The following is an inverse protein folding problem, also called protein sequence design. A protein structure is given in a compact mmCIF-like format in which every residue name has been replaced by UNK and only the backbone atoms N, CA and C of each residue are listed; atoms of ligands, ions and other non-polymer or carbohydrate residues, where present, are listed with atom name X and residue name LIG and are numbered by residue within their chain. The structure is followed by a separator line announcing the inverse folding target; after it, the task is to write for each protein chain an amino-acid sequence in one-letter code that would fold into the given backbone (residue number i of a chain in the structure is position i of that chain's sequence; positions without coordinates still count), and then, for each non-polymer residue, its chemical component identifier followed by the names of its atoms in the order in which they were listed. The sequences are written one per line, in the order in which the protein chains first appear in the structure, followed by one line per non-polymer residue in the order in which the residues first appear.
data_IF_750944672800
#
_entry.id   IF_750944672800
#
_cell.length_a   1.000
_cell.length_b   1.000
_cell.length_c   1.000
_cell.angle_alpha   90.00
_cell.angle_beta   90.00
_cell.angle_gamma   90.00
#
_symmetry.space_group_name_H-M   'P 1'
#
loop_
_entity.id
_entity.type
_entity.pdbx_description
1 polymer ?
#
# COMPACT_ATOMS: atom_id res chain seq x y z
N UNK A 1 -2.10 23.06 25.73
CA UNK A 1 -2.76 23.16 24.33
C UNK A 1 -3.67 22.10 24.33
N UNK A 2 -4.78 22.56 24.21
CA UNK A 2 -5.98 21.53 23.35
C UNK A 2 -5.46 20.89 22.04
N UNK A 3 -5.48 19.57 22.16
CA UNK A 3 -5.60 18.89 20.75
C UNK A 3 -6.98 18.78 19.96
N UNK A 4 -6.82 18.62 18.45
CA UNK A 4 -8.45 18.20 18.25
C UNK A 4 -8.94 17.40 18.81
N UNK A 5 -10.38 17.28 18.91
CA UNK A 5 -11.31 16.57 19.32
C UNK A 5 -11.31 15.21 18.57
N UNK A 6 -11.10 15.03 17.48
CA UNK A 6 -10.71 13.85 16.96
C UNK A 6 -9.22 13.04 17.05
N UNK A 7 -8.54 13.84 17.40
CA UNK A 7 -7.48 12.97 17.58
C UNK A 7 -7.32 12.84 19.23
N UNK A 8 -7.74 13.85 20.28
CA UNK A 8 -8.23 13.16 21.48
C UNK A 8 -9.05 12.07 21.80
N UNK A 9 -10.12 12.13 21.18
CA UNK A 9 -10.94 10.52 20.72
C UNK A 9 -10.23 9.54 20.21
N UNK A 10 -8.79 9.63 19.66
CA UNK A 10 -8.70 8.53 18.38
C UNK A 10 -8.86 7.00 19.40
N UNK A 11 -8.13 7.39 21.03
CA UNK A 11 -8.17 5.60 21.57
C UNK A 11 -9.55 4.88 21.33
N UNK A 12 -10.84 6.11 21.50
CA UNK A 12 -12.15 5.38 20.84
C UNK A 12 -12.54 5.48 20.14
N UNK A 13 -12.13 5.93 18.99
CA UNK A 13 -12.60 5.78 17.16
C UNK A 13 -13.01 3.98 16.94
N UNK A 14 -14.29 3.57 16.84
CA UNK A 14 -14.59 2.21 16.92
C UNK A 14 -13.07 1.17 15.99
N UNK A 15 -12.28 1.44 14.77
CA UNK A 15 -11.60 0.87 14.46
C UNK A 15 -10.50 0.55 14.95
N UNK A 16 -9.84 1.55 16.13
CA UNK A 16 -9.22 2.16 17.00
C UNK A 16 -9.39 0.83 18.18
N UNK A 17 -10.59 0.59 18.75
CA UNK A 17 -10.40 0.02 19.78
C UNK A 17 -10.79 -0.97 19.05
N UNK A 18 -10.94 -1.77 18.40
CA UNK A 18 -11.24 -3.29 17.79
C UNK A 18 -10.05 -3.36 17.59
N UNK A 19 -9.18 -2.60 17.08
CA UNK A 19 -7.84 -3.16 16.25
C UNK A 19 -6.63 -3.21 18.05
N UNK A 20 -7.26 -2.82 18.91
CA UNK A 20 -6.11 -2.58 20.29
C UNK A 20 -7.07 -3.73 21.28
N UNK A 21 -8.07 -4.52 21.19
CA UNK A 21 -9.01 -5.28 21.42
C UNK A 21 -8.89 -6.79 21.06
N UNK A 22 -8.75 -6.59 19.29
CA UNK A 22 -8.68 -7.56 18.64
C UNK A 22 -10.17 -8.23 18.91
N UNK A 23 -11.52 -7.66 18.88
CA UNK A 23 -12.87 -8.05 19.14
C UNK A 23 -13.25 -8.40 17.93
N UNK A 24 -12.86 -7.81 16.39
CA UNK A 24 -13.36 -8.10 15.03
C UNK A 24 -12.16 -8.76 14.28
N UNK A 25 -12.92 -9.79 13.33
CA UNK A 25 -11.66 -9.71 12.10
C UNK A 25 -10.95 -8.90 11.30
N UNK A 26 -9.38 -8.53 11.17
CA UNK A 26 -9.10 -7.23 10.55
C UNK A 26 -9.27 -7.25 9.05
N UNK A 27 -10.10 -7.75 8.65
CA UNK A 27 -10.41 -7.91 6.87
C UNK A 27 -11.88 -6.41 7.31
N UNK A 28 -12.54 -6.72 8.11
CA UNK A 28 -13.54 -5.77 8.05
C UNK A 28 -13.33 -4.43 8.44
N UNK A 29 -11.87 -4.49 9.58
CA UNK A 29 -11.51 -3.57 9.80
C UNK A 29 -10.72 -2.65 8.57
N UNK A 30 -9.70 -3.46 7.73
CA UNK A 30 -9.14 -3.07 6.72
C UNK A 30 -9.86 -2.60 6.08
N UNK A 31 -11.24 -3.32 5.62
CA UNK A 31 -12.38 -2.96 4.44
C UNK A 31 -12.58 -1.63 4.54
N UNK A 32 -13.49 -1.08 5.90
CA UNK A 32 -13.90 -0.47 6.73
C UNK A 32 -12.87 0.80 6.35
N UNK A 33 -11.39 1.18 7.04
CA UNK A 33 -10.17 1.53 6.63
C UNK A 33 -9.73 2.37 5.43
N UNK A 34 -10.01 1.47 4.09
CA UNK A 34 -9.65 1.43 3.23
C UNK A 34 -10.96 2.13 2.48
N UNK A 35 -12.05 2.27 2.94
CA UNK A 35 -13.41 2.84 2.29
C UNK A 35 -13.62 4.40 2.84
N UNK A 36 -13.00 4.43 4.04
CA UNK A 36 -12.26 6.35 4.35
C UNK A 36 -11.26 6.72 3.06
N UNK A 37 -10.46 6.09 2.73
CA UNK A 37 -9.49 6.57 1.71
C UNK A 37 -9.76 6.20 0.45
N UNK A 38 -10.86 5.52 0.08
CA UNK A 38 -11.51 5.36 -1.71
C UNK A 38 -11.88 6.99 -2.15
N UNK A 39 -11.19 7.34 -3.34
CA UNK A 39 -11.13 7.94 -3.93
C UNK A 39 -12.56 8.01 -4.50
N UNK A 40 -13.47 9.23 -3.96
CA UNK A 40 -14.07 9.39 -4.43
C UNK A 40 -13.99 10.62 -5.16
N UNK A 41 -13.99 10.44 -6.70
CA UNK A 41 -14.02 11.78 -7.62
C UNK A 41 -14.65 12.50 -7.28
N UNK A 42 -16.11 12.30 -7.47
CA UNK A 42 -17.24 12.76 -7.32
C UNK A 42 -17.20 14.22 -6.55
N UNK A 43 -16.37 13.57 -4.76
CA UNK A 43 -16.90 14.84 -4.02
C UNK A 43 -15.12 15.34 -3.85
N UNK A 44 -13.91 14.50 -4.26
CA UNK A 44 -13.02 15.82 -4.17
C UNK A 44 -13.21 16.49 -4.72
N UNK A 45 -13.02 17.95 -4.47
CA UNK A 45 -12.73 19.04 -5.15
C UNK A 45 -11.81 19.49 -5.99
N UNK A 46 -11.16 19.46 -6.56
CA UNK A 46 -9.71 19.76 -7.25
C UNK A 46 -9.46 21.48 -6.87
N UNK A 47 -8.90 22.15 -6.60
CA UNK A 47 -8.43 23.20 -6.72
C UNK A 47 -8.09 23.72 -8.52
N UNK A 48 -8.22 25.06 -9.21
CA UNK A 48 -7.84 24.91 -10.80
C UNK A 48 -6.58 25.50 -10.36
N UNK A 49 -5.56 24.59 -11.08
CA UNK A 49 -3.89 25.22 -11.30
C UNK A 49 -3.93 25.69 -12.72
N UNK A 50 -3.41 26.98 -13.00
CA UNK A 50 -3.20 27.43 -13.78
C UNK A 50 -2.14 27.74 -14.52
N UNK A 51 -1.26 26.67 -15.91
CA UNK A 51 -0.58 26.41 -16.05
C UNK A 51 0.33 27.49 -17.60
N UNK A 52 -0.62 28.17 -18.17
CA UNK A 52 -0.39 28.73 -18.92
C UNK A 52 -1.42 29.07 -19.77
N UNK A 53 -1.24 29.50 -21.41
CA UNK A 53 -2.38 29.96 -22.20
C UNK A 53 -2.02 28.62 -23.47
N UNK A 54 -2.68 28.56 -24.28
CA UNK A 54 -2.79 27.71 -25.31
C UNK A 54 -3.72 28.02 -26.25
N UNK A 55 -3.67 29.03 -27.45
CA UNK A 55 -4.16 29.85 -28.19
C UNK A 55 -5.43 30.78 -27.75
N UNK A 56 -4.68 31.73 -26.46
CA UNK A 56 -5.26 32.64 -25.83
C UNK A 56 -6.23 31.97 -24.78
N UNK A 57 -6.74 30.33 -25.30
CA UNK A 57 -7.15 29.67 -23.93
C UNK A 57 -6.62 29.28 -22.66
N UNK A 58 -6.98 29.69 -21.12
CA UNK A 58 -6.25 29.17 -19.95
C UNK A 58 -6.19 27.48 -19.98
N UNK A 59 -5.08 27.30 -19.79
CA UNK A 59 -5.20 25.82 -19.67
C UNK A 59 -5.03 25.47 -18.38
N UNK A 60 -5.84 24.93 -17.59
CA UNK A 60 -5.95 24.67 -16.42
C UNK A 60 -6.05 23.43 -16.29
N UNK A 61 -4.85 23.31 -15.14
CA UNK A 61 -4.50 21.66 -14.55
C UNK A 61 -5.22 21.56 -13.29
N UNK A 62 -5.95 20.41 -12.70
CA UNK A 62 -6.57 20.42 -11.72
C UNK A 62 -5.93 20.06 -10.31
N UNK A 63 -5.89 21.32 -9.74
CA UNK A 63 -5.31 21.47 -8.59
C UNK A 63 -6.07 20.45 -7.74
N UNK A 64 -4.83 19.93 -6.89
CA UNK A 64 -5.49 18.81 -6.07
C UNK A 64 -5.33 17.79 -6.66
N UNK A 65 -6.01 17.19 -7.73
CA UNK A 65 -5.89 15.69 -7.92
C UNK A 65 -4.79 15.27 -8.34
N UNK A 66 -4.33 14.03 -7.80
CA UNK A 66 -3.16 13.37 -8.07
C UNK A 66 -3.53 11.83 -8.34
N UNK A 67 -2.38 11.46 -9.23
CA UNK A 67 -2.89 9.96 -9.92
C UNK A 67 -2.92 8.61 -8.65
N UNK A 68 -2.39 8.54 -7.29
CA UNK A 68 -2.75 7.98 -6.52
C UNK A 68 -3.97 7.82 -6.37
N UNK A 69 -5.06 8.69 -6.18
CA UNK A 69 -6.05 8.84 -6.09
C UNK A 69 -7.07 8.08 -7.33
N UNK A 70 -6.47 8.99 -8.20
CA UNK A 70 -7.42 8.12 -9.41
C UNK A 70 -6.81 6.58 -9.77
N UNK A 71 -5.76 6.05 -9.66
CA UNK A 71 -5.84 4.82 -9.95
C UNK A 71 -6.09 3.71 -8.36
N UNK A 72 -6.13 4.67 -7.29
CA UNK A 72 -7.33 4.24 -5.89
C UNK A 72 -8.79 3.50 -6.69
N UNK A 73 -9.22 4.59 -7.12
CA UNK A 73 -10.93 4.87 -8.07
C UNK A 73 -10.57 3.62 -9.31
N UNK A 74 -10.06 3.90 -10.18
CA UNK A 74 -9.66 2.50 -10.98
C UNK A 74 -9.81 1.51 -10.59
N UNK A 75 -8.94 1.15 -9.51
CA UNK A 75 -9.17 -0.39 -8.82
C UNK A 75 -10.35 -0.70 -8.31
N UNK A 76 -10.83 0.25 -7.64
CA UNK A 76 -12.48 0.17 -6.73
C UNK A 76 -13.46 -0.28 -7.84
N UNK A 77 -13.17 0.18 -9.40
CA UNK A 77 -14.30 -0.10 -9.89
C UNK A 77 -13.98 -1.32 -11.47
N UNK A 78 -12.78 -2.18 -10.93
CA UNK A 78 -12.18 -3.12 -11.77
C UNK A 78 -11.72 -2.04 -13.04
N UNK A 79 -11.26 -0.99 -13.17
CA UNK A 79 -11.12 -0.54 -14.49
C UNK A 79 -10.45 -1.03 -15.45
N UNK A 80 -10.70 -1.26 -16.63
CA UNK A 80 -9.20 -1.75 -17.80
C UNK A 80 -9.05 -0.13 -18.13
N UNK A 81 -7.41 -0.56 -18.04
CA UNK A 81 -6.20 0.44 -18.51
C UNK A 81 -5.27 -0.19 -19.29
N UNK A 82 -5.05 0.45 -20.44
CA UNK A 82 -3.60 -0.15 -21.50
C UNK A 82 -2.69 1.00 -20.83
N UNK A 83 -1.30 0.19 -20.63
CA UNK A 83 0.03 0.60 -20.52
C UNK A 83 0.72 0.81 -21.48
N UNK A 84 1.25 1.86 -21.63
CA UNK A 84 2.18 1.78 -23.16
C UNK A 84 3.26 0.83 -22.91
N UNK A 85 4.62 1.04 -23.47
CA UNK A 85 5.18 0.89 -23.43
C UNK A 85 6.19 0.93 -21.32
N UNK A 86 6.16 -0.02 -21.50
CA UNK A 86 6.91 -0.26 -19.86
C UNK A 86 8.15 -0.93 -19.60
N UNK A 87 9.16 -0.37 -19.29
CA UNK A 87 10.47 -0.49 -18.45
C UNK A 87 10.41 -0.70 -17.36
N UNK A 88 10.99 -2.21 -16.59
CA UNK A 88 10.64 -2.68 -15.21
C UNK A 88 11.69 -2.13 -14.78
N UNK A 89 11.54 -1.47 -13.62
CA UNK A 89 13.09 -0.92 -12.45
C UNK A 89 13.55 -2.43 -11.89
N UNK A 90 12.75 -3.02 -11.36
CA UNK A 90 13.34 -4.62 -11.09
C UNK A 90 13.75 -5.22 -12.16
N UNK A 91 15.17 -6.31 -11.62
CA UNK A 91 15.34 -7.73 -12.27
C UNK A 91 14.07 -8.47 -12.45
N UNK A 92 13.90 -8.79 -13.60
CA UNK A 92 12.94 -9.85 -13.84
C UNK A 92 13.18 -10.84 -12.75
N UNK A 93 11.88 -10.85 -11.90
CA UNK A 93 11.46 -11.78 -11.00
C UNK A 93 11.30 -13.26 -11.84
N UNK A 94 11.24 -14.23 -11.68
CA UNK A 94 10.68 -15.74 -12.60
C UNK A 94 9.16 -15.13 -12.99
N UNK A 95 9.24 -15.14 -13.62
CA UNK A 95 8.27 -14.77 -14.51
C UNK A 95 7.22 -16.07 -14.25
N UNK A 96 5.97 -15.95 -13.77
CA UNK A 96 4.79 -17.33 -14.11
C UNK A 96 4.14 -17.17 -15.19
N UNK A 97 4.61 -16.56 -16.46
CA UNK A 97 3.98 -16.86 -17.26
C UNK A 97 4.89 -15.65 -18.73
N UNK A 98 5.25 -15.78 -19.90
CA UNK A 98 5.64 -15.40 -21.18
C UNK A 98 4.67 -13.87 -21.47
N UNK A 99 5.28 -13.27 -22.07
CA UNK A 99 4.82 -11.48 -22.41
C UNK A 99 4.17 -11.96 -23.97
N UNK A 100 2.94 -12.08 -23.89
CA UNK A 100 3.01 -12.68 -25.41
C UNK A 100 2.86 -11.03 -27.04
N UNK A 101 2.29 -9.75 -25.54
CA UNK A 101 2.16 -8.54 -26.46
C UNK A 101 2.97 -7.83 -25.64
N UNK A 102 4.01 -7.55 -26.13
CA UNK A 102 4.98 -6.34 -25.31
C UNK A 102 4.63 -5.05 -25.73
N UNK A 103 3.86 -4.61 -26.83
CA UNK A 103 3.98 -2.95 -27.24
C UNK A 103 2.17 -2.32 -26.62
N UNK A 104 1.46 -3.76 -26.51
CA UNK A 104 0.33 -3.16 -25.80
C UNK A 104 -0.33 -3.98 -24.99
N UNK A 105 0.65 -3.40 -23.57
CA UNK A 105 0.05 -4.15 -22.15
C UNK A 105 -1.30 -3.86 -21.82
N UNK A 106 -2.03 -4.14 -20.88
CA UNK A 106 -3.44 -3.75 -20.94
C UNK A 106 -4.37 -4.91 -19.87
N UNK A 107 -4.75 -4.41 -19.31
CA UNK A 107 -5.59 -5.04 -18.31
C UNK A 107 -6.12 -4.31 -17.18
N UNK A 108 -7.01 -5.47 -16.27
CA UNK A 108 -7.67 -4.64 -15.12
C UNK A 108 -6.61 -3.69 -13.52
N UNK A 109 -7.01 -2.66 -13.10
CA UNK A 109 -6.24 -2.68 -12.28
C UNK A 109 -6.99 -3.25 -11.00
N UNK A 110 -6.01 -4.15 -10.63
CA UNK A 110 -6.37 -4.70 -8.63
C UNK A 110 -6.52 -3.80 -8.14
N UNK A 111 -4.82 -2.92 -7.80
CA UNK A 111 -4.99 -2.13 -6.19
C UNK A 111 -3.84 -1.82 -6.84
N UNK A 112 -3.50 -0.05 -5.91
CA UNK A 112 -2.00 0.44 -5.63
C UNK A 112 -1.28 -0.44 -4.74
N UNK A 113 0.12 -0.79 -5.35
CA UNK A 113 1.02 -1.09 -4.14
C UNK A 113 1.98 -0.04 -3.62
N UNK A 114 2.14 0.23 -2.21
CA UNK A 114 4.11 0.79 -1.65
C UNK A 114 4.56 -0.16 -1.48
N UNK A 115 5.68 -0.12 -1.90
CA UNK A 115 6.95 -0.33 -0.93
C UNK A 115 6.81 0.20 0.43
N UNK A 116 7.08 -0.96 1.39
CA UNK A 116 7.50 -0.83 3.06
C UNK A 116 8.17 0.03 3.24
N UNK A 117 9.70 0.41 2.28
CA UNK A 117 11.21 0.42 2.67
C UNK A 117 11.21 1.64 2.14
N UNK A 118 10.94 1.98 1.04
CA UNK A 118 10.94 3.22 0.33
C UNK A 118 9.74 3.32 0.01
N UNK A 119 9.80 4.83 -1.27
CA UNK A 119 8.63 5.59 -1.76
C UNK A 119 8.33 5.16 -2.73
N UNK A 120 8.39 3.94 -3.36
CA UNK A 120 8.01 3.46 -4.53
C UNK A 120 6.62 3.18 -4.88
N UNK A 121 5.81 3.11 -5.45
CA UNK A 121 4.35 2.60 -5.57
C UNK A 121 4.25 2.22 -7.46
N UNK A 122 3.75 1.09 -7.37
CA UNK A 122 2.90 0.38 -8.33
C UNK A 122 1.43 0.16 -8.01
N UNK A 123 0.82 0.06 -9.78
CA UNK A 123 -0.11 -0.32 -9.87
C UNK A 123 -0.19 -2.05 -10.21
N UNK A 124 -0.74 -2.75 -9.29
CA UNK A 124 -1.09 -4.30 -9.89
C UNK A 124 -2.40 -4.27 -10.55
N UNK A 125 -1.83 -4.66 -11.48
CA UNK A 125 -2.78 -4.93 -13.03
C UNK A 125 -2.92 -6.21 -13.14
N UNK A 126 -4.15 -7.51 -13.18
CA UNK A 126 -4.48 -8.20 -13.73
C UNK A 126 -3.95 -8.38 -15.62
N UNK A 127 -2.77 -8.15 -15.91
CA UNK A 127 -2.29 -7.67 -17.13
C UNK A 127 -2.71 -8.87 -18.31
N UNK A 128 -3.70 -8.98 -19.30
CA UNK A 128 -3.97 -10.24 -19.99
C UNK A 128 -2.62 -9.87 -21.66
N UNK A 129 -1.98 -9.30 -21.68
CA UNK A 129 -0.81 -9.70 -22.50
C UNK A 129 0.30 -10.61 -21.71
N UNK A 130 -0.44 -11.35 -20.79
CA UNK A 130 0.61 -12.50 -20.02
C UNK A 130 -0.26 -13.89 -20.44
N UNK A 131 0.53 -14.80 -20.63
CA UNK A 131 0.15 -16.24 -21.07
C UNK A 131 0.71 -16.97 -19.66
N UNK A 132 0.09 -17.59 -18.82
CA UNK A 132 0.70 -18.75 -18.19
C UNK A 132 0.00 -20.08 -18.47
N UNK A 133 1.20 -21.14 -18.29
CA UNK A 133 1.17 -22.37 -18.25
C UNK A 133 0.46 -22.75 -17.27
N UNK A 134 -0.58 -24.01 -16.77
CA UNK A 134 -0.93 -24.12 -15.86
C UNK A 134 -0.60 -25.63 -15.51
N UNK A 135 -0.15 -26.28 -14.14
CA UNK A 135 0.19 -27.77 -13.94
C UNK A 135 -0.71 -28.66 -14.55
N UNK A 136 -1.80 -28.13 -14.95
CA UNK A 136 -2.87 -29.41 -16.37
C UNK A 136 -2.02 -28.95 -17.55
N UNK A 137 -1.02 -28.57 -17.86
CA UNK A 137 -0.52 -27.99 -19.19
C UNK A 137 -1.43 -27.25 -19.98
N UNK A 138 -2.96 -26.69 -19.42
CA UNK A 138 -3.50 -25.95 -20.18
C UNK A 138 -2.83 -24.24 -20.13
N UNK A 139 -3.20 -23.18 -21.28
CA UNK A 139 -2.93 -21.88 -21.12
C UNK A 139 -3.89 -21.14 -20.60
N UNK A 140 -3.49 -20.37 -19.26
CA UNK A 140 -4.38 -18.76 -19.13
C UNK A 140 -4.19 -17.84 -19.85
N UNK A 141 -4.51 -16.84 -20.44
CA UNK A 141 -4.24 -15.09 -20.97
C UNK A 141 -4.65 -14.75 -19.33
N UNK A 142 -3.81 -13.74 -19.07
CA UNK A 142 -4.25 -13.00 -17.71
C UNK A 142 -3.13 -13.43 -16.35
N UNK A 143 -2.26 -12.33 -16.14
CA UNK A 143 -1.55 -12.40 -14.82
C UNK A 143 -1.27 -11.44 -13.86
N UNK A 144 -1.07 -11.54 -12.70
CA UNK A 144 -0.93 -9.85 -12.36
C UNK A 144 0.48 -9.43 -12.50
N UNK A 145 0.57 -8.35 -12.65
CA UNK A 145 2.13 -7.61 -12.75
C UNK A 145 1.66 -6.37 -12.46
N UNK A 146 3.05 -6.07 -11.54
CA UNK A 146 3.24 -4.44 -10.97
C UNK A 146 4.09 -3.95 -12.03
N UNK A 147 3.32 -2.51 -12.28
CA UNK A 147 3.99 -1.72 -13.43
C UNK A 147 4.16 -0.35 -11.95
N UNK A 148 5.50 0.33 -11.94
CA UNK A 148 5.65 1.26 -11.08
C UNK A 148 5.58 2.22 -11.63
N UNK A 149 4.83 3.32 -10.89
CA UNK A 149 4.08 4.39 -11.59
C UNK A 149 5.39 5.34 -10.34
N UNK A 150 5.65 5.23 -9.49
CA UNK A 150 6.66 5.84 -8.67
C UNK A 150 7.89 5.15 -8.78
N UNK A 151 9.33 6.20 -8.89
CA UNK A 151 10.21 4.94 -8.37
C UNK A 151 10.92 4.74 -7.21
N UNK A 152 12.20 4.54 -6.88
CA UNK A 152 12.44 4.50 -5.83
C UNK A 152 12.70 5.89 -5.30
N UNK A 153 13.14 6.59 -5.89
CA UNK A 153 13.05 7.64 -4.67
C UNK A 153 12.23 9.01 -4.66
N UNK A 154 10.82 8.76 -5.28
CA UNK A 154 9.50 9.32 -4.59
C UNK A 154 9.05 10.04 -6.37
N UNK A 155 9.60 9.48 -7.57
CA UNK A 155 9.22 10.35 -8.25
C UNK A 155 8.45 9.87 -9.51
N UNK A 156 7.68 10.28 -10.16
CA UNK A 156 6.64 9.69 -11.18
C UNK A 156 7.43 9.22 -12.14
N UNK A 157 6.93 8.04 -12.98
CA UNK A 157 7.81 7.41 -14.17
C UNK A 157 7.05 8.36 -15.14
N UNK A 158 8.00 8.77 -16.59
CA UNK A 158 7.68 8.50 -17.98
C UNK A 158 6.72 7.38 -17.96
N UNK A 159 5.13 8.26 -18.77
CA UNK A 159 4.18 7.55 -19.23
C UNK A 159 2.87 7.31 -17.91
N UNK A 160 3.53 7.67 -16.64
CA UNK A 160 1.84 8.04 -16.01
C UNK A 160 1.96 9.47 -15.27
N UNK A 161 2.28 10.20 -15.82
CA UNK A 161 1.94 11.79 -15.60
C UNK A 161 0.96 12.17 -16.67
N UNK A 162 0.42 11.67 -17.84
CA UNK A 162 -0.63 11.80 -18.18
C UNK A 162 -1.74 10.40 -18.37
N UNK A 163 -2.59 10.29 -18.56
CA UNK A 163 -3.74 9.95 -18.52
C UNK A 163 -5.11 10.15 -19.63
N UNK A 164 -5.15 9.42 -20.72
CA UNK A 164 -6.30 9.75 -21.42
C UNK A 164 -7.52 8.83 -21.30
N UNK A 165 -8.41 9.04 -21.52
CA UNK A 165 -9.57 8.80 -21.54
C UNK A 165 -9.72 7.70 -22.75
N UNK A 166 -9.37 8.01 -23.78
CA UNK A 166 -9.21 7.43 -24.61
C UNK A 166 -8.24 6.32 -25.09
N UNK A 167 -8.32 5.67 -25.89
CA UNK A 167 -6.66 4.68 -25.85
C UNK A 167 -5.83 5.33 -27.41
N UNK A 168 -4.84 5.94 -26.24
CA UNK A 168 -3.90 6.61 -27.01
C UNK A 168 -2.29 5.87 -26.84
N UNK A 169 -1.48 5.29 -27.75
CA UNK A 169 -0.57 4.25 -28.14
C UNK A 169 0.80 5.25 -26.81
N UNK A 170 1.24 4.45 -26.11
CA UNK A 170 2.38 5.13 -25.18
C UNK A 170 1.89 5.93 -23.95
N UNK A 171 0.22 5.70 -23.67
CA UNK A 171 0.01 6.92 -22.97
C UNK A 171 -0.80 5.77 -21.70
N UNK A 172 -0.78 5.86 -20.42
CA UNK A 172 -2.01 5.15 -19.98
C UNK A 172 -3.36 5.76 -20.37
N UNK A 173 -4.32 4.86 -20.64
CA UNK A 173 -5.60 4.75 -21.30
C UNK A 173 -6.31 4.25 -20.30
N UNK A 174 -7.82 4.78 -19.96
CA UNK A 174 -8.99 4.37 -19.48
C UNK A 174 -10.46 4.81 -20.05
N UNK A 175 -11.29 4.19 -19.64
CA UNK A 175 -12.63 4.30 -20.34
C UNK A 175 -13.69 4.52 -18.95
N UNK A 176 -13.55 6.21 -18.93
CA UNK A 176 -14.14 6.70 -17.75
C UNK A 176 -15.79 6.17 -17.68
N UNK A 177 -16.46 6.00 -16.34
CA UNK A 177 -17.78 6.02 -16.02
C UNK A 177 -18.62 7.35 -16.47
N UNK A 178 -19.88 6.98 -16.88
CA UNK A 178 -20.50 8.32 -16.99
C UNK A 178 -20.66 9.06 -15.56
N UNK A 179 -20.82 8.86 -14.21
CA UNK A 179 -20.16 9.95 -13.46
C UNK A 179 -18.84 10.60 -13.29
N UNK A 180 -17.69 9.31 -13.57
CA UNK A 180 -15.92 9.91 -13.98
C UNK A 180 -16.25 11.02 -14.63
N UNK A 181 -16.86 10.90 -15.98
CA UNK A 181 -16.67 11.87 -17.42
C UNK A 181 -17.72 12.72 -16.82
N UNK A 182 -18.76 12.80 -16.02
CA UNK A 182 -19.53 14.29 -15.73
C UNK A 182 -18.43 14.91 -14.90
N UNK A 183 -18.17 14.59 -13.71
CA UNK A 183 -17.26 14.98 -13.16
C UNK A 183 -15.86 15.85 -13.67
N UNK A 184 -15.18 14.94 -14.52
CA UNK A 184 -14.36 15.46 -15.13
C UNK A 184 -14.40 16.42 -16.09
N UNK A 185 -15.49 16.57 -16.80
CA UNK A 185 -15.69 17.47 -17.20
C UNK A 185 -16.77 19.23 -16.28
N UNK A 186 -17.53 18.56 -15.86
CA UNK A 186 -18.11 19.86 -14.57
C UNK A 186 -16.65 20.42 -13.70
N UNK A 187 -15.17 20.11 -13.63
CA UNK A 187 -14.39 20.50 -13.05
C UNK A 187 -13.10 20.65 -13.99
N UNK A 188 -13.60 20.85 -15.34
CA UNK A 188 -12.24 21.57 -16.51
C UNK A 188 -10.98 20.54 -16.17
N UNK A 189 -11.14 19.20 -15.74
CA UNK A 189 -9.72 18.54 -15.64
C UNK A 189 -9.06 18.02 -16.82
N UNK A 190 -9.89 17.91 -17.74
CA UNK A 190 -9.43 17.75 -19.51
C UNK A 190 -8.30 18.61 -19.76
N UNK A 191 -7.01 18.47 -20.11
CA UNK A 191 -6.15 19.50 -20.40
C UNK A 191 -6.33 19.63 -22.32
N UNK A 192 -5.84 18.54 -22.59
CA UNK A 192 -5.97 18.01 -24.13
C UNK A 192 -7.07 17.11 -24.37
N UNK A 193 -7.97 17.42 -25.39
CA UNK A 193 -9.42 16.37 -25.69
C UNK A 193 -9.25 14.72 -24.98
N UNK A 194 -9.66 14.64 -24.28
CA UNK A 194 -9.25 13.35 -23.34
C UNK A 194 -8.61 12.89 -22.57
N UNK A 195 -7.85 14.07 -22.26
CA UNK A 195 -6.30 13.70 -21.48
C UNK A 195 -6.34 14.74 -20.18
N UNK A 196 -5.94 14.05 -18.97
CA UNK A 196 -5.88 14.54 -17.98
C UNK A 196 -4.30 14.46 -17.25
N UNK A 197 -3.64 15.31 -17.18
CA UNK A 197 -2.75 15.88 -16.43
C UNK A 197 -2.31 15.54 -14.95
N UNK A 198 -1.54 15.05 -14.84
CA UNK A 198 -0.85 14.86 -13.13
C UNK A 198 0.57 15.33 -13.33
N UNK A 199 0.55 16.75 -12.04
CA UNK A 199 1.53 17.38 -12.02
C UNK A 199 2.72 16.40 -10.84
N UNK A 200 1.99 15.63 -9.87
CA UNK A 200 2.58 14.76 -8.62
C UNK A 200 1.61 13.32 -8.60
N UNK A 201 2.69 12.16 -8.13
CA UNK A 201 1.58 11.18 -7.77
C UNK A 201 0.92 10.89 -6.32
N UNK A 202 1.42 11.82 -5.63
CA UNK A 202 0.72 12.19 -4.53
C UNK A 202 0.32 13.95 -4.22
N UNK A 203 -0.34 14.68 -3.93
CA UNK A 203 -0.26 15.98 -3.69
C UNK A 203 0.43 16.54 -2.40
N UNK A 204 1.44 17.14 -2.20
CA UNK A 204 1.68 18.33 -1.36
C UNK A 204 1.10 18.21 -0.41
N UNK A 205 -0.61 18.59 -0.65
CA UNK A 205 -1.03 18.96 0.87
C UNK A 205 -1.71 17.85 1.20
N UNK A 206 -1.45 16.29 1.18
CA UNK A 206 -1.89 15.39 1.95
C UNK A 206 -1.19 14.88 2.57
N UNK A 207 0.27 16.04 2.33
CA UNK A 207 1.31 15.37 3.57
C UNK A 207 1.01 16.13 4.65
N UNK A 208 -0.10 17.05 4.73
CA UNK A 208 -0.48 17.93 6.02
C UNK A 208 -1.09 17.23 6.99
N UNK A 209 -1.99 16.35 6.12
CA UNK A 209 -2.30 14.93 6.54
C UNK A 209 -1.96 14.31 7.69
N UNK A 210 -0.45 13.95 7.63
CA UNK A 210 0.45 13.14 8.91
C UNK A 210 -0.01 13.45 10.06
N UNK A 211 -0.33 14.25 10.47
CA UNK A 211 -0.73 14.75 11.74
C UNK A 211 -2.23 14.23 12.14
N UNK A 212 -3.30 14.11 11.14
CA UNK A 212 -4.44 14.17 11.53
C UNK A 212 -5.27 12.42 11.63
N UNK A 213 -6.28 12.80 12.23
CA UNK A 213 -6.96 11.48 12.78
C UNK A 213 -6.83 10.19 11.31
N UNK A 214 -6.94 10.49 10.31
CA UNK A 214 -7.26 9.76 9.21
C UNK A 214 -6.06 9.30 9.21
N UNK A 215 -4.84 9.48 9.23
CA UNK A 215 -3.93 9.07 8.83
C UNK A 215 -3.38 8.32 10.59
N UNK A 216 -3.95 8.60 11.62
CA UNK A 216 -3.48 7.93 12.94
C UNK A 216 -4.87 6.95 12.61
N UNK A 217 -5.75 6.62 12.50
CA UNK A 217 -5.97 5.71 12.57
C UNK A 217 -5.52 4.43 11.50
N UNK A 218 -5.38 4.98 10.19
CA UNK A 218 -4.82 4.08 8.99
C UNK A 218 -3.47 3.45 9.80
N UNK A 219 -3.03 4.24 10.05
CA UNK A 219 -1.48 3.70 10.74
C UNK A 219 -1.45 3.00 11.86
N UNK A 220 -2.32 3.02 13.04
CA UNK A 220 -3.02 1.93 13.69
C UNK A 220 -3.31 0.49 13.25
N UNK A 221 -3.93 0.52 12.13
CA UNK A 221 -4.62 -0.76 11.56
C UNK A 221 -3.29 -1.17 10.73
N UNK A 222 -2.49 -0.81 10.45
CA UNK A 222 -1.40 -0.96 9.77
C UNK A 222 -0.28 -1.74 10.65
N UNK A 223 0.20 -1.37 11.79
CA UNK A 223 0.30 -1.86 12.83
C UNK A 223 0.13 -2.80 13.48
N UNK A 224 -0.70 -2.95 13.63
CA UNK A 224 -1.94 -4.26 13.76
C UNK A 224 -1.89 -5.18 12.67
N UNK A 225 -1.40 -5.03 11.52
CA UNK A 225 -1.70 -5.99 10.45
C UNK A 225 0.33 -6.59 10.93
N UNK A 226 1.23 -5.55 10.98
CA UNK A 226 1.90 -6.36 10.87
C UNK A 226 2.51 -6.78 12.12
N UNK A 227 1.56 -6.49 13.54
CA UNK A 227 2.02 -7.45 14.86
C UNK A 227 1.55 -8.52 14.83
N UNK A 228 0.30 -8.83 14.41
CA UNK A 228 -0.66 -10.11 14.08
C UNK A 228 0.51 -11.16 13.42
N UNK A 229 0.96 -10.51 12.13
CA UNK A 229 1.97 -11.59 11.24
C UNK A 229 3.17 -11.57 11.99
N UNK A 230 3.90 -10.72 12.81
CA UNK A 230 5.07 -11.33 13.61
C UNK A 230 5.31 -11.99 14.35
N UNK A 231 3.76 -11.69 15.13
CA UNK A 231 3.25 -13.09 16.00
C UNK A 231 2.98 -14.44 15.80
N UNK A 232 2.75 -14.33 14.83
CA UNK A 232 2.30 -15.51 14.26
C UNK A 232 3.65 -16.26 13.35
N UNK A 233 4.42 -15.41 12.80
CA UNK A 233 5.47 -15.78 12.39
C UNK A 233 6.47 -16.60 13.66
N UNK A 234 6.37 -15.52 14.76
CA UNK A 234 7.38 -16.31 15.65
C UNK A 234 6.67 -17.54 16.36
N UNK A 235 5.26 -18.12 16.69
CA UNK A 235 4.81 -19.23 16.83
C UNK A 235 4.68 -19.99 16.07
N UNK A 236 4.83 -19.83 14.73
CA UNK A 236 5.18 -20.58 13.47
C UNK A 236 6.15 -21.45 14.00
N UNK A 237 7.56 -20.18 13.75
CA UNK A 237 8.82 -20.50 14.42
C UNK A 237 9.05 -21.86 15.79
N UNK A 238 8.24 -21.25 16.35
CA UNK A 238 8.37 -22.44 17.65
C UNK A 238 7.38 -23.64 17.78
N UNK A 239 6.71 -23.46 17.01
CA UNK A 239 5.70 -24.91 16.54
C UNK A 239 6.59 -25.88 15.77
N UNK A 240 7.38 -25.06 14.72
CA UNK A 240 8.08 -25.95 13.62
C UNK A 240 9.29 -26.72 14.66
N UNK A 241 10.29 -25.86 15.91
CA UNK A 241 10.91 -26.61 16.50
C UNK A 241 10.36 -28.07 17.11
N UNK A 242 9.12 -28.27 17.34
CA UNK A 242 8.16 -29.31 18.01
C UNK A 242 7.83 -30.07 17.11
N UNK A 243 7.84 -29.44 15.44
CA UNK A 243 6.93 -30.15 14.76
C UNK A 243 8.17 -29.84 13.19
N UNK A 244 9.55 -30.25 13.07
CA UNK A 244 10.34 -29.87 11.65
C UNK A 244 9.93 -30.36 10.57
N UNK A 245 8.86 -31.39 10.67
CA UNK A 245 8.85 -32.39 9.12
C UNK A 245 7.36 -32.21 9.07
N UNK A 246 6.81 -30.98 9.57
CA UNK A 246 5.67 -30.90 9.66
C UNK A 246 4.88 -30.47 7.54
N UNK A 247 4.15 -31.34 7.36
CA UNK A 247 3.40 -30.32 5.80
C UNK A 247 3.02 -29.72 6.12
N UNK A 248 3.50 -28.38 5.23
CA UNK A 248 2.48 -26.65 5.03
C UNK A 248 1.24 -27.43 3.90
N UNK A 249 0.67 -26.57 3.51
CA UNK A 249 -0.17 -26.19 2.12
C UNK A 249 1.02 -25.68 1.31
N UNK A 250 1.02 -26.54 0.07
CA UNK A 250 1.62 -25.52 -0.81
C UNK A 250 1.31 -24.11 -0.73
N UNK A 251 2.48 -23.62 -0.49
CA UNK A 251 2.22 -22.11 -0.70
C UNK A 251 1.31 -22.10 -2.04
N UNK A 252 0.54 -21.14 -2.51
CA UNK A 252 0.35 -21.00 -3.75
C UNK A 252 1.48 -19.40 -4.03
N UNK A 253 2.89 -20.36 -3.96
CA UNK A 253 3.64 -20.16 -4.50
C UNK A 253 4.33 -20.65 -6.32
N UNK A 254 4.31 -19.61 -7.56
CA UNK A 254 4.24 -19.35 -8.15
C UNK A 254 5.50 -20.72 -8.77
N UNK A 255 5.29 -21.85 -9.78
CA UNK A 255 5.67 -22.47 -9.12
C UNK A 255 7.65 -22.27 -9.69
N UNK A 256 8.03 -22.60 -9.15
CA UNK A 256 9.50 -22.60 -9.79
C UNK A 256 9.88 -23.68 -10.63
N UNK A 257 10.01 -23.19 -11.91
CA UNK A 257 10.55 -23.85 -12.89
C UNK A 257 11.76 -23.72 -13.07
N UNK A 258 12.83 -24.09 -13.13
CA UNK A 258 14.61 -24.31 -13.64
C UNK A 258 14.59 -23.19 -15.27
N UNK A 259 15.05 -22.31 -15.48
CA UNK A 259 15.73 -22.06 -16.65
C UNK A 259 16.59 -20.82 -15.82
N UNK A 260 18.09 -20.70 -17.03
CA UNK A 260 18.79 -19.37 -16.83
C UNK A 260 17.93 -18.15 -17.20
N UNK A 261 18.55 -17.11 -16.26
CA UNK A 261 17.83 -15.98 -15.97
C UNK A 261 18.63 -15.15 -17.35
N UNK A 262 18.91 -14.15 -17.81
CA UNK A 262 20.03 -13.14 -18.55
C UNK A 262 20.12 -12.22 -17.50
N UNK A 263 21.65 -12.48 -17.73
CA UNK A 263 22.53 -11.85 -16.57
C UNK A 263 21.88 -10.09 -16.65
N UNK A 264 21.05 -9.46 -16.60
CA UNK A 264 20.63 -7.80 -15.88
C UNK A 264 21.65 -7.49 -15.22
N UNK A 265 22.28 -6.30 -15.45
CA UNK A 265 23.36 -5.31 -14.48
C UNK A 265 22.66 -4.95 -13.65
N UNK A 266 22.93 -5.06 -11.94
CA UNK A 266 22.10 -4.78 -11.00
C UNK A 266 23.15 -3.60 -10.03
N UNK A 267 22.27 -2.60 -9.81
CA UNK A 267 22.90 -1.47 -8.86
C UNK A 267 22.91 -1.62 -7.60
N UNK A 268 23.56 -1.35 -6.41
CA UNK A 268 22.82 -0.88 -5.33
C UNK A 268 22.80 0.52 -4.54
N UNK A 269 21.88 1.14 -4.48
CA UNK A 269 21.69 2.61 -4.34
C UNK A 269 21.13 3.04 -2.97
N UNK A 270 21.38 4.00 -1.90
CA UNK A 270 20.96 4.40 -1.10
C UNK A 270 19.74 5.32 -1.22
N UNK A 271 18.55 5.34 -0.92
CA UNK A 271 17.51 5.71 -0.99
C UNK A 271 16.93 6.40 0.06
N UNK A 272 16.79 7.59 0.52
CA UNK A 272 16.17 8.05 1.78
C UNK A 272 14.85 7.88 1.62
N UNK A 273 14.43 7.80 3.02
CA UNK A 273 12.58 7.66 2.88
C UNK A 273 12.37 7.93 4.88
N UNK A 274 11.11 8.43 4.55
CA UNK A 274 10.27 8.20 6.33
C UNK A 274 10.26 7.22 6.42
N UNK A 275 10.75 6.61 7.96
CA UNK A 275 9.95 5.88 8.75
C UNK A 275 9.16 6.60 9.79
N UNK A 276 7.89 5.93 9.75
CA UNK A 276 6.74 6.50 10.75
C UNK A 276 6.71 5.07 11.75
N UNK A 277 6.33 5.10 12.95
CA UNK A 277 5.39 4.29 13.88
C UNK A 277 4.53 4.87 14.95
N UNK A 278 3.21 4.29 14.38
CA UNK A 278 2.53 4.82 16.46
C UNK A 278 2.50 3.29 17.35
N UNK A 279 3.17 4.00 18.31
CA UNK A 279 3.18 3.35 19.50
C UNK A 279 1.52 4.13 20.49
N UNK A 280 0.86 2.92 20.71
CA UNK A 280 -0.29 3.12 21.74
C UNK A 280 -0.71 2.41 22.56
N UNK A 281 -0.66 2.97 23.92
CA UNK A 281 -0.86 2.44 25.12
C UNK A 281 -1.69 1.53 25.75
N UNK A 282 -1.93 0.60 25.96
CA UNK A 282 -3.24 -0.66 26.13
C UNK A 282 -3.13 -1.72 25.34
N UNK A 283 -1.90 -1.70 24.22
CA UNK A 283 -2.12 -2.57 23.03
C UNK A 283 -1.78 -3.82 23.33
N UNK A 284 -2.87 -4.93 23.52
CA UNK A 284 -2.59 -6.15 24.11
C UNK A 284 -2.55 -7.12 22.63
N UNK A 285 -1.15 -7.87 22.64
CA UNK A 285 -1.48 -8.40 21.23
C UNK A 285 -1.71 -10.26 21.61
N UNK A 286 -3.12 -10.67 22.12
CA UNK A 286 -3.86 -11.24 22.74
C UNK A 286 -5.01 -11.50 21.76
N UNK A 287 -4.17 -12.09 20.44
CA UNK A 287 -5.44 -12.43 19.58
C UNK A 287 -5.55 -13.76 19.92
N UNK A 288 -7.03 -14.58 19.60
CA UNK A 288 -7.67 -15.74 19.48
C UNK A 288 -6.43 -16.56 18.24
N UNK A 289 -5.90 -17.49 19.22
CA UNK A 289 -4.86 -18.53 18.19
C UNK A 289 -6.27 -19.25 17.46
N UNK A 290 -5.91 -19.59 16.33
CA UNK A 290 -6.58 -20.44 15.25
C UNK A 290 -5.37 -21.67 14.63
N UNK A 291 -6.10 -22.92 14.39
CA UNK A 291 -5.80 -23.43 13.59
C UNK A 291 -6.86 -24.23 12.22
N UNK A 292 -6.74 -24.79 11.28
CA UNK A 292 -7.02 -24.95 10.08
C UNK A 292 -6.89 -26.44 9.10
N UNK A 293 -7.77 -27.08 9.47
CA UNK A 293 -8.27 -28.81 9.24
C UNK A 293 -7.56 -28.60 7.47
N UNK A 294 -6.93 -30.07 6.98
CA UNK A 294 -6.78 -29.98 6.08
C UNK A 294 -7.51 -30.04 4.52
N UNK A 295 -8.94 -29.44 4.74
CA UNK A 295 -10.40 -29.42 4.35
C UNK A 295 -10.53 -27.50 4.30
N UNK A 296 -9.66 -27.20 4.72
CA UNK A 296 -9.51 -25.77 4.99
C UNK A 296 -10.71 -25.01 6.37
N UNK A 297 -10.94 -25.74 7.23
CA UNK A 297 -11.85 -25.42 7.91
C UNK A 297 -10.95 -24.92 9.72
N UNK A 298 -11.62 -23.45 9.97
CA UNK A 298 -11.13 -22.84 10.78
C UNK A 298 -11.24 -22.67 12.11
N UNK A 299 -10.75 -23.51 12.96
CA UNK A 299 -11.33 -23.09 14.72
C UNK A 299 -10.48 -22.18 15.45
N UNK A 300 -11.11 -22.07 16.40
CA UNK A 300 -10.30 -21.63 17.63
C UNK A 300 -9.48 -22.63 18.32
N UNK A 301 -8.24 -21.91 19.26
CA UNK A 301 -7.47 -22.81 20.09
C UNK A 301 -7.34 -22.09 20.75
N UNK A 302 -6.84 -22.98 22.51
CA UNK A 302 -6.90 -21.87 23.46
C UNK A 302 -5.36 -21.78 23.82
N UNK A 303 -4.53 -22.64 23.65
CA UNK A 303 -3.13 -22.33 23.76
C UNK A 303 -2.46 -23.42 22.93
N UNK A 304 -1.07 -23.27 22.12
CA UNK A 304 -0.11 -23.54 21.80
C UNK A 304 0.98 -24.22 22.54
N UNK A 305 1.26 -25.25 23.01
CA UNK A 305 1.96 -25.90 23.40
C UNK A 305 2.97 -27.46 22.93
N UNK A 306 3.83 -27.89 23.33
CA UNK A 306 4.70 -28.70 23.23
C UNK A 306 4.33 -29.99 23.27
N UNK A 307 2.78 -30.01 24.21
CA UNK A 307 2.65 -31.28 24.27
C UNK A 307 1.14 -31.57 23.81
N UNK A 308 0.72 -30.90 22.96
CA UNK A 308 -0.79 -30.08 22.13
C UNK A 308 -0.42 -32.04 21.25
N UNK A 309 -1.58 -32.50 20.83
CA UNK A 309 -1.45 -33.56 19.61
C UNK A 309 -0.58 -33.12 18.42
N UNK A 310 -0.49 -33.57 18.27
CA UNK A 310 0.16 -33.43 16.69
C UNK A 310 -0.59 -32.86 15.52
N UNK A 311 -2.03 -33.51 15.47
CA UNK A 311 -3.07 -32.81 14.60
C UNK A 311 -3.26 -31.33 14.54
N UNK A 312 -3.07 -30.60 16.22
CA UNK A 312 -3.50 -29.03 16.30
C UNK A 312 -2.19 -28.54 15.86
N UNK A 313 -1.12 -28.94 16.48
CA UNK A 313 0.05 -28.03 15.79
C UNK A 313 0.43 -28.64 14.39
N UNK A 314 -0.11 -29.48 13.38
CA UNK A 314 0.13 -29.25 12.12
C UNK A 314 -1.10 -28.48 11.68
N UNK A 315 -2.04 -28.24 12.19
CA UNK A 315 -3.29 -27.37 11.69
C UNK A 315 -2.86 -25.95 12.33
N UNK A 316 -2.17 -25.81 12.73
CA UNK A 316 -2.14 -24.38 13.77
C UNK A 316 -0.83 -23.99 12.45
N UNK A 317 0.44 -24.90 12.45
CA UNK A 317 1.09 -24.22 11.01
C UNK A 317 0.36 -24.27 9.49
N UNK A 318 -0.05 -25.15 9.53
CA UNK A 318 -1.08 -24.35 8.19
C UNK A 318 -1.99 -23.15 8.21
N UNK A 319 -2.58 -23.08 8.73
CA UNK A 319 -3.35 -21.64 9.81
C UNK A 319 -2.14 -20.62 9.62
N UNK A 320 -1.27 -20.74 10.43
CA UNK A 320 -0.39 -19.47 10.48
C UNK A 320 0.46 -19.13 9.08
N UNK A 321 0.97 -20.09 8.39
CA UNK A 321 1.53 -19.83 7.09
C UNK A 321 0.52 -19.12 6.11
N UNK A 322 -0.68 -19.92 6.15
CA UNK A 322 -1.29 -19.05 5.06
C UNK A 322 -1.74 -17.61 5.65
N UNK A 323 -2.23 -17.49 6.84
CA UNK A 323 -2.54 -16.11 7.41
C UNK A 323 -1.79 -15.13 7.12
N UNK A 324 -0.48 -15.82 7.64
CA UNK A 324 1.00 -14.39 7.43
C UNK A 324 1.09 -14.22 6.02
N UNK A 325 0.88 -15.04 5.07
CA UNK A 325 0.85 -14.80 3.68
C UNK A 325 -0.42 -13.55 3.39
N UNK A 326 -1.12 -14.03 3.84
CA UNK A 326 -3.19 -13.04 3.71
C UNK A 326 -2.65 -11.36 4.34
N UNK A 327 -2.14 -11.41 5.30
CA UNK A 327 -1.40 -10.38 5.80
C UNK A 327 -0.39 -9.52 5.35
N UNK A 328 0.60 -10.32 4.98
CA UNK A 328 1.61 -9.72 3.87
C UNK A 328 1.07 -9.30 2.78
N UNK A 329 0.27 -9.64 2.42
CA UNK A 329 0.38 -9.68 0.87
C UNK A 329 -0.95 -9.37 0.27
N UNK A 330 -2.19 -9.69 1.18
CA UNK A 330 -3.70 -8.96 1.10
C UNK A 330 -4.09 -7.80 1.93
N UNK A 331 -3.97 -8.26 3.00
CA UNK A 331 -4.36 -7.03 3.65
C UNK A 331 -3.45 -5.98 4.34
N UNK A 332 -2.05 -5.73 4.53
CA UNK A 332 -1.31 -5.18 4.47
C UNK A 332 -0.94 -4.13 3.92
N UNK A 333 -1.05 -4.75 2.25
CA UNK A 333 -1.12 -3.41 1.22
C UNK A 333 -2.13 -2.81 1.07
N UNK A 334 -3.17 -3.04 1.17
CA UNK A 334 -4.88 -2.27 1.47
C UNK A 334 -4.53 -1.15 2.59
N UNK A 335 -4.37 -1.34 3.60
CA UNK A 335 -4.08 0.03 4.33
C UNK A 335 -3.03 0.55 4.62
N UNK A 336 -1.65 0.15 3.98
CA UNK A 336 -0.24 0.80 3.69
C UNK A 336 -0.34 2.10 2.85
N UNK A 337 -1.25 1.37 1.56
CA UNK A 337 -0.81 2.07 0.51
C UNK A 337 -1.06 3.70 0.50
N UNK A 338 -2.58 3.96 1.24
CA UNK A 338 -2.86 5.21 1.59
C UNK A 338 -1.57 6.16 2.83
N UNK A 339 -1.60 5.02 3.88
CA UNK A 339 -0.87 5.72 4.64
C UNK A 339 0.78 5.90 4.19
N UNK A 340 1.38 5.36 3.35
CA UNK A 340 2.34 5.49 2.35
C UNK A 340 2.17 6.63 1.33
N UNK A 341 0.73 7.09 0.77
CA UNK A 341 0.83 7.96 0.09
C UNK A 341 0.81 9.32 1.17
N UNK A 342 0.69 9.58 2.34
CA UNK A 342 0.40 10.53 3.34
C UNK A 342 1.91 10.54 3.48
N UNK A 343 3.03 9.75 3.87
CA UNK A 343 4.25 9.44 4.29
C UNK A 343 5.60 10.38 3.17
N UNK A 344 4.87 9.61 2.34
CA UNK A 344 6.03 10.48 0.83
C UNK A 344 5.58 11.74 0.68
N UNK A 345 3.94 12.26 0.88
CA UNK A 345 3.57 13.59 0.47
C UNK A 345 4.72 14.99 1.87
N UNK A 346 4.34 14.12 2.96
CA UNK A 346 4.45 14.63 4.12
C UNK A 346 6.38 14.92 4.05
N UNK A 347 7.25 13.63 3.17
CA UNK A 347 8.55 13.49 3.05
C UNK A 347 8.93 14.56 2.20
N UNK A 348 8.31 14.61 0.92
CA UNK A 348 8.25 15.52 -0.48
C UNK A 348 8.08 17.37 0.05
N UNK A 349 7.21 17.56 0.61
CA UNK A 349 7.17 18.51 1.60
C UNK A 349 7.82 18.74 2.91
N UNK A 350 9.47 18.60 2.70
CA UNK A 350 10.08 18.90 4.08
C UNK A 350 10.39 18.38 5.19
N UNK A 351 9.44 17.62 5.67
CA UNK A 351 9.11 16.91 6.92
C UNK A 351 9.22 17.27 8.14
N UNK A 352 9.28 18.76 8.34
CA UNK A 352 9.37 19.79 9.66
C UNK A 352 8.13 19.37 10.32
N UNK A 353 8.37 19.36 11.61
CA UNK A 353 7.42 19.81 13.18
C UNK A 353 6.93 21.23 12.62
N UNK A 354 7.44 22.19 12.00
CA UNK A 354 6.52 23.30 11.27
C UNK A 354 5.34 23.29 10.65
N UNK A 355 5.60 22.31 10.13
CA UNK A 355 4.28 21.93 9.15
C UNK A 355 3.43 21.32 9.94
N UNK A 356 2.82 20.99 10.96
CA UNK A 356 1.89 20.58 11.71
C UNK A 356 1.59 21.80 12.30
N UNK A 357 1.86 22.97 12.80
CA UNK A 357 1.70 24.11 12.99
C UNK A 357 1.25 25.24 11.89
N UNK A 358 1.47 25.09 10.85
CA UNK A 358 1.04 25.60 9.37
C UNK A 358 -0.45 25.32 8.93
N UNK A 359 -0.02 23.50 9.51
CA UNK A 359 -1.60 23.14 8.59
C UNK A 359 -2.95 23.44 9.99
N UNK A 360 -3.03 23.71 11.13
CA UNK A 360 -4.25 24.39 11.97
C UNK A 360 -4.54 23.04 12.30
N UNK A 361 -3.80 22.08 12.81
CA UNK A 361 -3.59 20.77 13.62
C UNK A 361 -3.62 21.10 14.79
N UNK A 362 -4.16 21.37 15.80
CA UNK A 362 -4.17 21.80 17.30
C UNK A 362 -3.45 20.45 17.86
N UNK A 363 -2.09 20.42 17.50
CA UNK A 363 -1.34 19.26 18.03
C UNK A 363 0.14 19.51 18.91
N UNK A 364 0.51 18.64 20.14
CA UNK A 364 1.74 18.93 20.41
C UNK A 364 2.71 19.33 20.31
N UNK A 365 3.37 20.22 20.80
CA UNK A 365 4.73 20.50 20.05
C UNK A 365 5.67 19.42 20.51
N UNK A 366 6.34 18.51 18.81
CA UNK A 366 6.72 17.77 18.77
C UNK A 366 8.57 17.56 19.22
N UNK A 367 9.23 16.63 19.99
CA UNK A 367 10.26 16.75 20.76
C UNK A 367 11.14 15.52 19.35
N UNK A 368 12.20 16.20 19.02
CA UNK A 368 13.56 15.56 18.80
C UNK A 368 14.58 14.57 19.92
N UNK A 369 14.79 13.73 19.11
CA UNK A 369 16.21 12.74 20.09
C UNK A 369 14.97 12.10 21.07
N UNK A 370 14.23 11.80 21.13
CA UNK A 370 13.37 10.93 21.59
C UNK A 370 13.77 9.40 21.51
N UNK A 371 14.07 8.61 22.39
CA UNK A 371 14.69 7.25 22.34
C UNK A 371 13.49 6.32 22.99
N UNK A 372 13.56 5.27 22.31
CA UNK A 372 12.87 4.02 22.45
C UNK A 372 13.79 3.38 23.88
N UNK A 373 13.04 2.49 24.99
CA UNK A 373 14.04 1.92 26.25
C UNK A 373 14.12 0.82 25.38
N UNK A 374 15.42 0.98 25.85
CA UNK A 374 16.61 -0.29 25.17
C UNK A 374 17.04 0.56 23.36
N UNK A 375 16.52 0.93 22.63
CA UNK A 375 16.48 1.73 21.31
C UNK A 375 17.61 2.60 21.44
N UNK A 376 18.92 2.45 20.15
CA UNK A 376 20.06 3.33 19.61
C UNK A 376 19.87 4.39 18.38
N UNK A 377 18.42 4.62 18.56
CA UNK A 377 17.55 5.54 17.17
C UNK A 377 16.85 6.49 17.83
N UNK A 378 17.09 7.82 17.76
CA UNK A 378 16.85 9.05 17.31
C UNK A 378 15.56 9.27 16.48
N UNK A 379 14.57 9.81 17.18
CA UNK A 379 12.95 9.66 17.05
C UNK A 379 12.53 11.26 17.11
N UNK A 380 12.02 11.62 16.22
CA UNK A 380 11.13 12.61 16.21
C UNK A 380 9.65 12.60 16.74
N UNK A 381 9.22 12.81 18.21
CA UNK A 381 8.15 12.24 18.88
C UNK A 381 6.97 13.23 19.03
N UNK A 382 6.16 13.12 18.66
CA UNK A 382 4.84 13.49 19.30
C UNK A 382 3.88 12.70 20.08
N UNK A 383 3.62 13.39 21.18
CA UNK A 383 2.92 12.80 22.49
C UNK A 383 1.13 13.23 22.69
N UNK A 384 0.32 12.29 22.30
CA UNK A 384 -0.79 12.44 22.52
C UNK A 384 -1.56 12.58 23.71
N UNK A 385 -1.01 11.79 24.71
CA UNK A 385 -1.67 11.49 26.11
C UNK A 385 -1.85 10.17 25.82
N UNK A 386 -2.02 9.21 25.20
CA UNK A 386 -2.65 8.01 24.89
C UNK A 386 -1.49 7.25 24.42
N UNK A 387 -0.50 7.82 23.56
CA UNK A 387 0.17 7.21 22.50
C UNK A 387 1.03 8.49 21.93
N UNK A 388 2.20 7.66 21.03
CA UNK A 388 2.95 8.75 20.48
C UNK A 388 3.42 7.86 19.00
N UNK A 389 3.33 9.73 18.04
CA UNK A 389 3.46 9.14 16.70
C UNK A 389 5.10 9.63 16.74
N UNK A 390 5.85 8.15 16.12
CA UNK A 390 7.28 8.80 16.33
C UNK A 390 7.39 8.46 14.35
N UNK A 391 8.70 9.37 14.03
CA UNK A 391 8.92 9.66 13.13
C UNK A 391 10.47 9.69 13.00
N UNK A 392 11.39 9.76 11.51
CA UNK A 392 12.76 10.04 11.33
C UNK A 392 12.80 9.81 9.99
N UNK A 393 13.49 10.44 9.46
CA UNK A 393 14.27 10.12 7.86
C UNK A 393 15.19 9.14 7.65
N UNK A 394 15.22 7.73 6.93
CA UNK A 394 16.12 6.82 6.97
C UNK A 394 16.41 6.84 5.80
N UNK A 395 17.70 6.06 5.81
CA UNK A 395 18.50 5.86 4.33
C UNK A 395 17.94 4.35 4.02
N UNK A 396 17.95 3.95 3.14
CA UNK A 396 17.92 2.40 3.00
C UNK A 396 18.15 1.91 1.76
N UNK A 397 19.36 1.10 1.47
CA UNK A 397 19.81 0.71 0.15
C UNK A 397 19.03 -0.39 -0.43
N UNK A 398 19.07 -0.20 -1.75
CA UNK A 398 17.80 -1.08 -2.63
C UNK A 398 18.61 -1.34 -3.76
N UNK A 399 18.07 -2.49 -4.61
CA UNK A 399 18.98 -2.86 -5.56
C UNK A 399 17.74 -2.39 -6.55
N UNK A 400 18.77 -1.78 -7.71
CA UNK A 400 17.71 -1.44 -9.31
C UNK A 400 18.51 -2.48 -10.05
N UNK A 401 17.83 -2.18 -11.39
CA UNK A 401 18.25 -2.54 -12.62
C UNK A 401 18.86 -1.40 -13.54
N UNK A 402 20.35 -1.53 -14.06
CA UNK A 402 21.28 -0.59 -14.46
C UNK A 402 20.64 0.36 -15.80
#
# INVERSE_FOLDING_TARGET
MAISRSIAELPDHPLVQHALRGTKPLEELVGSCASDWEANLGRRTPALAYLGEEDGAPIYSGGTLDLFTVLMALAANGQLISVGSYDSMRLPSRSNGTVVEPGNRHGQVIRVVSNREVHSFNALVQDYAVEVLKADGTRERGAPRNFAAVDVYGRLRPGWSNVSTEFEEGTLSFTPTEEQAAFFASRGLQGLPATITFSHFVTPQLGKGFFGSRYLVAKALAECVDREREQLSKLEQQARRWRPYAPLPAKQMQPAGESESPSVSAKKVVVPSIEAKLLMDGWHASRLLYAMSPKGEVRPIERLASDAPKEDIDDFLRYASQRTDFLSYVLGPTVRAPVRAVELAFFLSGGSPESAELAGWKVPKPTSGYRERRGRIDWHALDYGWGKLLWRQRETTTTIRE
#
